data_IF_264952653282
#
_entry.id   IF_264952653282
#
_cell.length_a   1.000
_cell.length_b   1.000
_cell.length_c   1.000
_cell.angle_alpha   90.00
_cell.angle_beta   90.00
_cell.angle_gamma   90.00
#
_symmetry.space_group_name_H-M   'P 1'
#
loop_
_entity.id
_entity.type
_entity.pdbx_description
1 polymer ?
#
# COMPACT_ATOMS: atom_id res chain seq x y z
N UNK A 1 2.86 -15.61 9.15
CA UNK A 1 3.17 -15.82 7.68
C UNK A 1 3.66 -14.81 7.04
N UNK A 2 4.61 -14.78 5.61
CA UNK A 2 5.38 -13.85 4.96
C UNK A 2 4.03 -13.34 3.62
N UNK A 3 4.18 -11.95 3.79
CA UNK A 3 3.47 -11.57 2.66
C UNK A 3 4.74 -10.47 1.66
N UNK A 4 3.92 -11.01 0.21
CA UNK A 4 4.57 -9.82 -0.98
C UNK A 4 3.53 -9.38 -1.42
N UNK A 5 3.31 -8.42 -1.43
CA UNK A 5 2.55 -7.21 -1.93
C UNK A 5 3.17 -6.58 -3.35
N UNK A 6 3.28 -7.46 -4.68
CA UNK A 6 3.72 -6.91 -5.54
C UNK A 6 3.03 -6.18 -6.15
N UNK A 7 2.73 -4.97 -7.02
CA UNK A 7 2.34 -3.84 -7.81
C UNK A 7 3.22 -3.54 -9.28
N UNK A 8 2.24 -3.40 -10.32
CA UNK A 8 2.68 -3.11 -11.29
C UNK A 8 1.15 -2.34 -12.12
N UNK A 9 1.48 -1.62 -12.99
CA UNK A 9 0.76 -0.99 -14.06
C UNK A 9 0.32 -1.30 -14.86
N UNK A 10 -0.81 -2.39 -15.37
CA UNK A 10 -1.09 -2.69 -16.80
C UNK A 10 -1.28 -1.43 -17.79
N UNK A 11 -1.98 -0.43 -17.45
CA UNK A 11 -1.59 0.49 -18.18
C UNK A 11 -1.16 1.74 -17.73
N UNK A 12 -0.90 2.82 -18.37
CA UNK A 12 -0.12 4.08 -17.73
C UNK A 12 1.24 3.82 -16.81
N UNK A 13 0.89 5.05 -16.13
CA UNK A 13 2.52 5.00 -14.65
C UNK A 13 1.78 5.97 -13.93
N UNK A 14 2.46 5.48 -12.45
CA UNK A 14 2.34 6.59 -11.18
C UNK A 14 2.51 7.88 -11.83
N UNK A 15 1.72 8.99 -10.86
CA UNK A 15 2.22 10.11 -11.24
C UNK A 15 2.93 10.45 -9.71
N UNK A 16 3.93 11.54 -9.83
CA UNK A 16 5.05 12.14 -9.01
C UNK A 16 3.46 12.44 -7.56
N UNK A 17 3.99 11.55 -6.41
CA UNK A 17 3.25 11.36 -5.33
C UNK A 17 1.97 11.24 -5.52
N UNK A 18 1.99 9.73 -6.03
CA UNK A 18 1.19 8.81 -5.57
C UNK A 18 1.24 7.94 -4.16
N UNK A 19 0.35 7.76 -3.69
CA UNK A 19 0.76 7.10 -2.76
C UNK A 19 -0.27 5.10 -2.45
N UNK A 20 0.16 4.15 -1.36
CA UNK A 20 -0.47 3.30 -1.34
C UNK A 20 -0.98 3.26 0.15
N UNK A 21 -1.62 2.49 0.14
CA UNK A 21 -1.84 2.08 1.89
C UNK A 21 -2.18 0.31 1.25
N UNK A 22 -1.82 -0.26 2.91
CA UNK A 22 -2.02 -1.52 3.32
C UNK A 22 -2.40 -1.83 4.09
N UNK A 23 -3.36 -2.27 4.79
CA UNK A 23 -4.14 -3.20 5.91
C UNK A 23 -4.48 -3.90 5.87
N UNK A 24 -4.60 -4.84 7.11
CA UNK A 24 -4.84 -6.25 7.77
C UNK A 24 -6.18 -6.36 8.54
N UNK A 25 -6.90 -7.56 8.75
CA UNK A 25 -7.51 -7.77 9.61
C UNK A 25 -6.37 -8.45 10.98
N UNK A 26 -5.15 -8.71 10.64
CA UNK A 26 -4.27 -9.55 11.44
C UNK A 26 -3.28 -8.48 11.57
N UNK A 27 -2.19 -8.43 13.05
CA UNK A 27 -1.17 -7.54 13.12
C UNK A 27 -0.21 -7.89 12.45
N UNK A 28 0.33 -6.71 11.39
CA UNK A 28 1.55 -6.62 10.57
C UNK A 28 2.95 -5.99 10.63
N UNK A 29 3.75 -6.63 10.67
CA UNK A 29 5.20 -5.95 10.61
C UNK A 29 5.83 -5.80 9.48
N UNK A 30 5.98 -4.18 9.22
CA UNK A 30 7.07 -4.02 7.84
C UNK A 30 8.32 -4.29 7.91
N UNK A 31 8.76 -5.31 6.60
CA UNK A 31 10.33 -6.03 6.82
C UNK A 31 10.86 -5.11 6.14
N UNK A 32 9.91 -5.16 4.71
CA UNK A 32 11.04 -3.74 3.67
C UNK A 32 10.11 -3.82 2.74
N UNK A 33 10.26 -2.74 1.60
CA UNK A 33 9.72 -2.29 0.22
C UNK A 33 10.53 -2.08 -0.65
N UNK A 34 10.50 -2.03 -1.84
CA UNK A 34 11.76 -1.20 -3.17
C UNK A 34 10.20 -0.75 -4.22
N UNK A 35 10.62 0.31 -4.82
CA UNK A 35 10.42 0.38 -5.99
C UNK A 35 11.24 0.08 -7.35
N UNK A 36 10.65 -0.63 -8.44
CA UNK A 36 12.04 -0.75 -9.23
C UNK A 36 11.52 -0.29 -10.74
N UNK A 37 12.25 0.07 -11.46
CA UNK A 37 12.07 0.28 -12.62
C UNK A 37 13.11 0.11 -13.89
N UNK A 38 12.93 0.44 -15.12
CA UNK A 38 13.97 0.59 -15.63
C UNK A 38 14.05 2.13 -16.44
N UNK A 39 15.38 2.07 -16.92
CA UNK A 39 16.01 3.39 -17.72
C UNK A 39 16.89 3.09 -18.63
N UNK A 40 16.55 3.48 -20.01
CA UNK A 40 17.83 2.94 -21.08
C UNK A 40 18.25 1.81 -20.88
N UNK A 41 16.88 0.92 -20.73
CA UNK A 41 17.50 -0.67 -20.86
C UNK A 41 17.83 -1.06 -19.44
N UNK A 42 18.63 -0.29 -18.43
CA UNK A 42 18.78 -0.41 -16.93
C UNK A 42 18.22 -0.99 -15.86
N UNK A 43 18.12 -1.81 -15.39
CA UNK A 43 17.06 -2.10 -14.29
C UNK A 43 17.75 -1.27 -12.97
N UNK A 44 16.69 -0.63 -12.45
CA UNK A 44 16.95 0.01 -10.96
C UNK A 44 16.14 -0.20 -10.07
N UNK A 45 16.57 0.14 -8.68
CA UNK A 45 15.38 0.23 -7.33
C UNK A 45 15.96 1.29 -6.45
N UNK A 46 14.94 2.06 -5.84
CA UNK A 46 15.13 2.98 -4.86
C UNK A 46 14.41 2.22 -3.33
N UNK A 47 14.03 2.98 -2.46
CA UNK A 47 13.37 3.11 -1.72
C UNK A 47 12.29 3.42 -1.82
N UNK A 48 11.02 3.06 -1.02
CA UNK A 48 9.43 3.48 -1.04
C UNK A 48 9.38 4.76 0.06
N UNK A 49 9.74 6.09 -0.83
CA UNK A 49 9.53 6.76 0.37
C UNK A 49 8.51 6.57 1.14
N UNK A 50 8.89 7.44 2.45
CA UNK A 50 7.88 7.48 3.41
C UNK A 50 7.23 6.24 4.09
N UNK A 51 8.05 5.02 3.07
CA UNK A 51 7.62 3.78 4.03
C UNK A 51 7.64 3.74 4.98
N UNK A 52 6.49 3.63 6.20
CA UNK A 52 6.22 3.00 6.93
C UNK A 52 5.34 2.15 8.19
N UNK A 53 5.40 1.73 8.68
CA UNK A 53 4.02 1.01 9.37
C UNK A 53 3.55 1.58 10.93
N UNK A 54 2.67 2.37 10.92
CA UNK A 54 2.27 2.82 11.58
C UNK A 54 0.65 2.72 12.35
N UNK A 55 0.34 2.69 13.33
CA UNK A 55 -0.78 2.31 13.83
C UNK A 55 -1.69 4.30 13.60
N UNK A 56 -2.68 3.98 12.77
CA UNK A 56 -3.39 5.33 12.64
C UNK A 56 -4.27 5.66 13.31
N UNK A 57 -5.02 6.31 13.48
CA UNK A 57 -6.57 6.90 14.14
C UNK A 57 -7.09 7.82 13.14
N UNK A 58 -8.57 7.18 12.48
CA UNK A 58 -8.94 7.51 11.45
C UNK A 58 -10.33 8.14 11.95
N UNK A 59 -11.31 8.51 11.41
CA UNK A 59 -13.16 8.97 11.49
C UNK A 59 -13.31 8.10 10.42
N UNK A 60 -14.36 7.55 10.99
CA UNK A 60 -15.20 6.90 10.12
C UNK A 60 -16.10 8.15 9.57
N UNK A 61 -17.39 7.79 8.90
CA UNK A 61 -18.08 8.68 8.43
C UNK A 61 -19.23 9.02 9.22
N UNK A 62 -19.34 8.39 10.18
CA UNK A 62 -20.07 9.08 11.20
C UNK A 62 -19.10 10.24 12.28
N UNK A 63 -18.18 9.73 11.75
CA UNK A 63 -16.80 10.76 13.07
C UNK A 63 -16.68 9.87 13.74
N UNK A 64 -17.10 8.77 14.17
CA UNK A 64 -16.53 7.67 15.43
C UNK A 64 -14.54 7.22 15.15
N UNK A 65 -14.22 7.77 15.92
CA UNK A 65 -13.06 7.46 15.54
C UNK A 65 -11.99 6.14 15.81
N UNK A 66 -11.48 5.50 14.94
CA UNK A 66 -11.05 4.15 15.14
C UNK A 66 -9.77 4.04 14.99
N UNK A 67 -8.61 3.29 15.42
CA UNK A 67 -7.47 2.89 15.56
C UNK A 67 -7.02 1.71 14.94
N UNK A 68 -6.36 1.89 13.94
CA UNK A 68 -5.99 0.22 13.14
C UNK A 68 -4.09 0.93 12.59
N UNK A 69 -3.53 -0.80 12.53
CA UNK A 69 -2.40 -0.44 11.90
C UNK A 69 -2.25 -0.33 10.51
N UNK A 70 -1.52 0.17 9.97
CA UNK A 70 -1.50 0.72 8.76
C UNK A 70 -0.25 0.82 7.94
N UNK A 71 0.69 -0.02 6.87
CA UNK A 71 1.47 0.40 6.05
C UNK A 71 1.32 1.29 4.99
N UNK A 72 2.42 2.14 4.97
CA UNK A 72 1.59 3.46 4.21
C UNK A 72 2.99 3.91 3.16
N UNK A 73 3.05 4.32 2.19
CA UNK A 73 4.26 4.96 1.25
C UNK A 73 4.18 5.98 0.60
N UNK A 74 4.71 6.33 -0.87
CA UNK A 74 4.41 7.10 -1.88
C UNK A 74 5.03 6.23 -2.90
N UNK A 75 4.06 6.36 -3.93
CA UNK A 75 4.38 5.78 -5.11
C UNK A 75 5.27 7.00 -5.92
N UNK A 76 6.82 7.04 -6.06
CA UNK A 76 7.59 7.80 -6.79
C UNK A 76 8.64 7.22 -7.86
N UNK A 77 8.26 7.37 -9.08
CA UNK A 77 9.83 6.92 -10.10
C UNK A 77 10.45 7.93 -10.61
N UNK A 78 11.71 7.94 -11.08
CA UNK A 78 12.32 8.89 -12.27
C UNK A 78 10.93 9.32 -13.38
N UNK A 79 11.42 10.86 -13.39
CA UNK A 79 10.26 11.13 -15.03
C UNK A 79 11.75 10.07 -16.11
N UNK A 80 10.14 9.83 -16.87
CA UNK A 80 10.84 9.04 -17.91
C UNK A 80 11.79 7.57 -17.65
N UNK A 81 11.39 7.13 -16.59
CA UNK A 81 11.40 5.44 -16.76
C UNK A 81 10.52 4.77 -17.41
N UNK A 82 10.76 3.31 -17.34
CA UNK A 82 9.73 2.37 -17.80
C UNK A 82 9.73 1.10 -16.61
N UNK A 83 8.80 -0.08 -17.24
CA UNK A 83 8.27 -0.68 -16.16
C UNK A 83 8.31 -0.69 -15.10
N UNK A 84 7.83 0.57 -14.55
CA UNK A 84 7.33 0.60 -13.14
C UNK A 84 7.11 -0.57 -12.24
N UNK A 85 6.97 -0.99 -11.53
CA UNK A 85 6.86 -1.42 -10.41
C UNK A 85 7.40 -1.48 -8.92
N UNK A 86 6.46 -2.19 -7.78
CA UNK A 86 6.99 -2.45 -6.57
C UNK A 86 6.41 -3.35 -5.95
N UNK A 87 6.71 -3.86 -4.74
CA UNK A 87 7.02 -4.51 -3.73
C UNK A 87 6.96 -3.86 -2.16
N UNK A 88 6.08 -4.70 -1.58
CA UNK A 88 6.29 -4.41 -0.23
C UNK A 88 5.91 -6.12 0.38
N UNK A 89 6.52 -6.32 1.67
CA UNK A 89 7.14 -7.18 2.08
C UNK A 89 6.85 -7.19 3.62
N UNK A 90 5.89 -7.89 4.04
CA UNK A 90 5.71 -7.96 5.66
C UNK A 90 5.52 -9.30 6.46
N UNK A 91 5.38 -9.22 7.72
CA UNK A 91 5.08 -10.25 8.40
C UNK A 91 3.71 -9.92 9.24
N UNK A 92 2.53 -11.32 8.43
CA UNK A 92 1.52 -11.64 9.47
C UNK A 92 1.70 -12.35 10.58
N UNK A 93 0.97 -11.43 11.74
CA UNK A 93 1.40 -12.47 12.89
C UNK A 93 -0.39 -12.70 12.93
N UNK A 94 -0.46 -14.08 12.79
CA UNK A 94 -1.74 -14.85 12.58
C UNK A 94 -1.76 -15.44 14.18
N UNK A 95 -2.83 -14.98 14.89
CA UNK A 95 -3.25 -15.59 15.91
C UNK A 95 -3.91 -16.92 16.07
N UNK A 96 -3.53 -17.62 17.40
CA UNK A 96 -3.96 -19.22 17.25
C UNK A 96 -5.85 -19.01 17.41
N UNK A 97 -6.45 -19.76 16.32
CA UNK A 97 -7.57 -19.95 16.11
C UNK A 97 -8.36 -18.81 14.57
N UNK A 98 -7.53 -18.20 14.67
CA UNK A 98 -7.64 -17.40 13.10
C UNK A 98 -7.80 -18.28 12.08
N UNK A 99 -8.85 -18.79 11.39
CA UNK A 99 -9.44 -19.56 10.29
C UNK A 99 -9.41 -18.49 9.03
N UNK A 100 -9.44 -17.84 9.00
CA UNK A 100 -9.23 -16.63 7.54
C UNK A 100 -9.19 -14.87 8.31
N UNK A 101 -8.37 -14.31 7.02
CA UNK A 101 -8.37 -12.96 7.34
C UNK A 101 -8.20 -12.29 6.07
N UNK A 102 -8.62 -11.12 6.11
CA UNK A 102 -8.47 -10.17 4.57
C UNK A 102 -7.40 -9.13 4.91
N UNK A 103 -6.61 -8.71 3.59
CA UNK A 103 -5.95 -8.02 3.14
C UNK A 103 -6.29 -6.91 2.39
N UNK A 104 -6.13 -5.81 2.61
CA UNK A 104 -6.80 -4.41 1.68
C UNK A 104 -5.41 -3.99 1.37
N UNK A 105 -5.48 -3.48 -0.07
CA UNK A 105 -4.20 -2.89 -0.39
C UNK A 105 -5.27 -1.56 -1.44
N UNK A 106 -4.97 -0.35 -1.24
CA UNK A 106 -5.25 0.90 -1.73
C UNK A 106 -4.48 1.36 -2.19
N UNK A 107 -4.80 1.18 -3.53
CA UNK A 107 -3.61 2.65 -4.60
C UNK A 107 -4.57 3.70 -4.69
N UNK A 108 -3.37 4.53 -4.18
CA UNK A 108 -4.38 6.35 -4.07
C UNK A 108 -3.82 7.04 -5.54
N UNK A 109 -4.10 6.99 -6.34
CA UNK A 109 -3.71 7.92 -7.90
C UNK A 109 -4.81 9.51 -8.13
N UNK A 110 -3.54 10.26 -8.41
CA UNK A 110 -4.49 11.75 -8.48
C UNK A 110 -4.17 12.07 -9.83
N UNK A 111 -5.75 13.07 -10.18
CA UNK A 111 -5.82 13.09 -11.67
C UNK A 111 -4.57 14.63 -12.03
N UNK A 112 -3.91 14.61 -11.16
CA UNK A 112 -2.93 15.62 -12.12
C UNK A 112 -1.92 15.74 -10.99
N UNK A 113 -0.27 16.71 -11.23
CA UNK A 113 0.51 16.13 -10.63
C UNK A 113 0.82 17.22 -9.87
N UNK A 114 0.17 18.34 -9.57
CA UNK A 114 0.22 19.83 -8.30
C UNK A 114 -1.34 19.81 -7.51
N UNK A 115 -0.60 20.32 -6.45
CA UNK A 115 -1.59 20.33 -5.35
C UNK A 115 -1.29 21.60 -4.48
N UNK A 116 -2.25 22.07 -4.23
CA UNK A 116 -2.47 22.98 -3.09
C UNK A 116 -3.72 23.35 -2.23
N UNK A 117 -3.57 22.85 -1.02
CA UNK A 117 -2.55 22.91 0.30
C UNK A 117 -1.74 21.38 -0.20
N UNK A 118 -0.56 21.25 0.06
CA UNK A 118 0.93 20.34 0.25
C UNK A 118 0.14 19.45 1.29
N UNK A 119 -0.26 17.78 0.86
CA UNK A 119 -0.84 17.02 1.67
C UNK A 119 -0.04 15.40 1.51
N UNK A 120 0.68 14.82 1.96
CA UNK A 120 0.48 13.90 2.05
C UNK A 120 -0.25 12.32 1.42
N UNK A 121 0.09 11.95 0.07
CA UNK A 121 -1.16 11.26 -0.11
C UNK A 121 -1.56 9.98 0.22
N UNK A 122 -0.53 9.51 0.94
CA UNK A 122 -0.97 7.90 1.46
C UNK A 122 -1.50 8.35 3.24
N UNK A 123 -1.42 9.42 3.85
CA UNK A 123 -2.11 9.93 4.92
C UNK A 123 -3.80 10.68 4.65
N UNK A 124 -4.38 10.52 3.58
CA UNK A 124 -5.91 10.47 3.64
C UNK A 124 -6.46 9.31 3.83
N UNK A 125 -7.26 9.57 5.10
CA UNK A 125 -8.40 8.53 4.80
C UNK A 125 -9.62 8.34 3.64
N UNK A 126 -9.67 7.04 3.57
CA UNK A 126 -10.26 6.89 1.87
C UNK A 126 -11.16 5.30 1.95
N UNK A 127 -11.68 5.33 3.18
CA UNK A 127 -12.76 4.42 3.83
C UNK A 127 -13.44 3.98 2.38
N UNK A 128 -13.89 4.92 1.38
CA UNK A 128 -15.28 4.73 0.61
C UNK A 128 -14.82 5.18 -0.42
N UNK A 129 -14.13 5.54 -1.00
CA UNK A 129 -13.83 6.52 -3.09
C UNK A 129 -13.68 5.32 -4.13
N UNK A 130 -14.89 5.36 -4.63
CA UNK A 130 -14.48 4.87 -6.01
C UNK A 130 -13.93 5.60 -6.76
N UNK A 131 -12.90 6.12 -6.47
CA UNK A 131 -11.83 6.73 -6.95
C UNK A 131 -10.20 6.10 -7.25
N UNK A 132 -10.05 4.70 -5.89
CA UNK A 132 -9.80 4.31 -5.73
C UNK A 132 -9.39 2.87 -6.77
N UNK A 133 -8.03 2.13 -7.00
CA UNK A 133 -7.87 0.83 -7.02
C UNK A 133 -7.13 0.16 -5.69
N UNK A 134 -8.64 -0.13 -5.35
CA UNK A 134 -8.80 -0.83 -4.07
C UNK A 134 -8.65 -2.61 -4.33
N UNK A 135 -7.79 -3.53 -3.80
CA UNK A 135 -7.83 -4.91 -4.05
C UNK A 135 -7.86 -5.19 -2.88
N UNK A 136 -9.06 -6.45 -2.18
CA UNK A 136 -9.21 -6.93 -1.30
C UNK A 136 -8.50 -8.97 -1.59
N UNK A 137 -7.57 -9.06 -0.68
CA UNK A 137 -7.65 -10.55 -1.25
C UNK A 137 -7.69 -11.23 0.58
N UNK A 138 -8.39 -12.48 0.40
CA UNK A 138 -8.67 -13.29 1.53
C UNK A 138 -7.42 -14.63 1.82
N UNK A 139 -7.58 -15.02 3.04
CA UNK A 139 -6.87 -15.59 3.27
C UNK A 139 -7.69 -17.36 3.89
N UNK A 140 -6.69 -17.98 3.93
CA UNK A 140 -7.27 -19.36 4.92
C UNK A 140 -5.98 -19.60 5.36
N UNK A 141 -6.24 -20.41 7.16
CA UNK A 141 -5.43 -20.78 7.49
C UNK A 141 -6.07 -22.64 7.61
N UNK A 142 -4.51 -23.31 7.58
CA UNK A 142 -5.36 -24.57 7.46
C UNK A 142 -4.95 -25.32 8.94
N UNK A 143 -5.51 -25.51 9.71
CA UNK A 143 -4.93 -26.62 10.93
C UNK A 143 -4.91 -27.60 10.41
N UNK A 144 -3.71 -27.98 11.00
CA UNK A 144 -2.97 -29.53 10.82
C UNK A 144 -3.69 -30.34 12.06
N UNK A 145 -4.58 -31.09 11.85
CA UNK A 145 -4.54 -32.11 12.86
C UNK A 145 -4.38 -33.17 13.38
#
# INVERSE_FOLDING_TARGET
MYVIEYFKWKDGKSYWHDGFSISNTQKFELISGRLLFEKKGINYSAEIPRLKNKNVIENDWLGDEFAYDKISGAVNYPLGSDKQRGYVLYRLDIDEGVFAGSNIVNYIHYKGPFRIPYVETEQQNLMFSDRLRQHCTNFKTHFFR
#
